data_IF_231250101684
#
_entry.id   IF_231250101684
#
_cell.length_a   1.000
_cell.length_b   1.000
_cell.length_c   1.000
_cell.angle_alpha   90.00
_cell.angle_beta   90.00
_cell.angle_gamma   90.00
#
_symmetry.space_group_name_H-M   'P 1'
#
loop_
_entity.id
_entity.type
_entity.pdbx_description
1 polymer ?
#
# COMPACT_ATOMS: atom_id res chain seq x y z
N UNK A 1 0.24 -23.20 2.77
CA UNK A 1 -0.09 -22.01 1.89
C UNK A 1 -1.24 -21.11 2.37
N UNK A 2 -1.99 -21.87 3.24
CA UNK A 2 -3.40 -21.14 3.96
C UNK A 2 -2.86 -19.96 5.12
N UNK A 3 -2.07 -19.94 5.47
CA UNK A 3 -1.49 -18.49 6.35
C UNK A 3 -0.97 -17.71 5.42
N UNK A 4 -0.64 -17.45 4.04
CA UNK A 4 -0.56 -16.57 3.54
C UNK A 4 -2.06 -16.19 2.37
N UNK A 5 -3.13 -16.77 2.55
CA UNK A 5 -3.73 -16.39 2.05
C UNK A 5 -4.45 -14.79 2.87
N UNK A 6 -5.05 -14.06 1.91
CA UNK A 6 -6.03 -12.48 2.16
C UNK A 6 -6.58 -12.82 3.43
N UNK A 7 -7.43 -13.67 3.74
CA UNK A 7 -8.53 -13.68 4.38
C UNK A 7 -7.96 -14.51 6.06
N UNK A 8 -6.95 -14.92 6.20
CA UNK A 8 -5.69 -14.95 6.85
C UNK A 8 -5.06 -13.95 7.57
N UNK A 9 -4.37 -12.77 6.39
CA UNK A 9 -3.75 -12.03 6.61
C UNK A 9 -3.60 -10.32 7.20
N UNK A 10 -5.37 -10.40 6.70
CA UNK A 10 -6.02 -8.96 6.76
C UNK A 10 -7.39 -8.72 7.41
N UNK A 11 -7.55 -8.09 8.00
CA UNK A 11 -8.78 -7.28 8.59
C UNK A 11 -9.28 -6.70 7.20
N UNK A 12 -10.20 -7.22 6.35
CA UNK A 12 -10.62 -6.52 5.54
C UNK A 12 -11.68 -5.30 5.65
N UNK A 13 -12.41 -5.31 7.01
CA UNK A 13 -12.90 -3.94 7.46
C UNK A 13 -12.05 -2.85 7.70
N UNK A 14 -10.32 -2.67 7.59
CA UNK A 14 -9.46 -1.72 8.30
C UNK A 14 -8.41 -1.41 6.46
N UNK A 15 -9.89 -1.88 5.63
CA UNK A 15 -8.82 -0.86 4.76
C UNK A 15 -10.10 -0.31 3.20
N UNK A 16 -10.16 0.76 2.36
CA UNK A 16 -10.80 1.13 1.57
C UNK A 16 -10.64 0.01 0.31
N UNK A 17 -9.41 -1.03 0.22
CA UNK A 17 -9.15 -1.60 -1.05
C UNK A 17 -9.73 -2.46 -0.54
N UNK A 18 -10.72 -2.82 0.44
CA UNK A 18 -11.64 -4.35 0.29
C UNK A 18 -12.04 -5.11 -0.72
N UNK A 19 -12.83 -4.40 -1.84
CA UNK A 19 -13.23 -4.53 -2.73
C UNK A 19 -12.44 -5.29 -3.80
N UNK A 20 -11.60 -5.23 -4.01
CA UNK A 20 -9.96 -5.26 -4.50
C UNK A 20 -9.96 -6.79 -3.94
N UNK A 21 -9.30 -6.36 -3.07
CA UNK A 21 -8.72 -7.66 -1.86
C UNK A 21 -9.43 -9.39 -1.72
N UNK A 22 -10.81 -9.07 -1.89
CA UNK A 22 -11.29 -9.82 -2.03
C UNK A 22 -12.22 -10.92 -2.83
N UNK A 23 -11.29 -10.16 -3.99
CA UNK A 23 -11.63 -10.75 -5.61
C UNK A 23 -10.50 -12.05 -5.92
N UNK A 24 -9.46 -12.11 -4.93
CA UNK A 24 -8.03 -13.08 -4.50
C UNK A 24 -7.94 -13.76 -3.71
N UNK A 25 -7.09 -14.86 -4.11
CA UNK A 25 -7.12 -15.29 -2.87
C UNK A 25 -5.77 -15.31 -2.65
N UNK A 26 -4.44 -14.50 -3.23
CA UNK A 26 -3.14 -14.02 -1.98
C UNK A 26 -3.41 -13.12 -2.45
N UNK A 27 -2.27 -11.71 -1.68
CA UNK A 27 -2.01 -10.61 -1.78
C UNK A 27 -0.79 -10.16 -2.90
N UNK A 28 -0.27 -10.91 -3.44
CA UNK A 28 0.10 -10.76 -4.48
C UNK A 28 -0.18 -10.24 -5.88
N UNK A 29 -1.49 -10.99 -6.06
CA UNK A 29 -2.74 -11.74 -7.06
C UNK A 29 -2.94 -10.03 -7.66
N UNK A 30 -2.89 -8.89 -6.18
CA UNK A 30 -3.56 -7.44 -6.41
C UNK A 30 -2.76 -6.89 -7.02
N UNK A 31 -1.58 -6.91 -7.14
CA UNK A 31 -0.40 -5.83 -7.25
C UNK A 31 -0.27 -5.39 -8.87
N UNK A 32 -0.92 -6.05 -9.86
CA UNK A 32 -1.29 -5.48 -11.31
C UNK A 32 -2.80 -4.84 -11.17
N UNK A 33 -3.84 -4.98 -10.10
CA UNK A 33 -4.71 -4.16 -10.45
C UNK A 33 -5.39 -2.85 -9.55
N UNK A 34 -4.28 -2.69 -8.98
CA UNK A 34 -4.20 -1.48 -7.40
C UNK A 34 -4.36 0.23 -8.51
N UNK A 35 -3.51 -0.07 -9.45
CA UNK A 35 -3.84 1.60 -10.21
C UNK A 35 -4.74 1.84 -11.02
N UNK A 36 -5.88 0.75 -11.20
CA UNK A 36 -7.05 1.06 -11.95
C UNK A 36 -8.31 0.79 -11.12
N UNK A 37 -8.07 0.35 -10.02
CA UNK A 37 -8.88 0.07 -8.94
C UNK A 37 -8.95 1.69 -8.15
N UNK A 38 -7.65 2.38 -7.79
CA UNK A 38 -7.44 3.32 -7.21
C UNK A 38 -8.18 4.86 -8.20
N UNK A 39 -8.18 4.85 -9.68
CA UNK A 39 -8.95 5.53 -10.22
C UNK A 39 -10.40 5.24 -10.02
N UNK A 40 -11.10 4.00 -9.96
CA UNK A 40 -12.38 3.62 -10.02
C UNK A 40 -12.93 4.09 -8.87
N UNK A 41 -12.32 3.89 -7.70
CA UNK A 41 -12.71 4.29 -6.19
C UNK A 41 -12.72 5.78 -6.40
N UNK A 42 -11.53 6.71 -6.66
CA UNK A 42 -11.44 7.82 -6.15
C UNK A 42 -12.27 8.42 -6.85
N UNK A 43 -13.10 8.17 -8.13
CA UNK A 43 -13.95 9.04 -8.83
C UNK A 43 -15.53 8.59 -7.98
N UNK A 44 -15.56 7.37 -6.95
CA UNK A 44 -16.88 7.87 -6.34
C UNK A 44 -16.54 7.72 -4.90
N UNK A 45 -15.18 8.33 -4.52
CA UNK A 45 -15.40 8.90 -2.97
C UNK A 45 -16.55 10.35 -2.75
N UNK A 46 -16.86 10.36 -1.74
CA UNK A 46 -17.52 11.52 -1.64
C UNK A 46 -16.96 12.88 -1.58
N UNK A 47 -16.80 14.10 -2.43
CA UNK A 47 -16.52 15.09 -2.45
C UNK A 47 -16.84 16.11 -0.84
N UNK A 48 -17.67 15.53 -0.20
CA UNK A 48 -17.71 16.07 1.11
C UNK A 48 -16.31 15.76 1.96
N UNK A 49 -16.07 14.82 1.71
CA UNK A 49 -15.21 13.90 2.94
C UNK A 49 -13.95 14.48 2.19
N UNK A 50 -13.74 14.04 0.76
CA UNK A 50 -12.46 14.35 -0.20
C UNK A 50 -12.43 15.57 -0.96
N UNK A 51 -11.34 15.51 -1.16
CA UNK A 51 -11.03 16.82 -1.98
C UNK A 51 -9.94 16.00 -3.14
N UNK A 52 -10.11 16.55 -4.75
CA UNK A 52 -8.94 16.18 -5.94
C UNK A 52 -8.19 17.11 -5.85
N UNK A 53 -6.76 16.82 -5.30
CA UNK A 53 -5.73 17.74 -5.38
C UNK A 53 -5.09 17.46 -6.83
N UNK A 54 -5.28 16.81 -7.62
CA UNK A 54 -4.32 16.42 -8.89
C UNK A 54 -4.79 15.58 -9.73
N UNK A 55 -4.09 15.48 -11.34
CA UNK A 55 -4.73 14.08 -11.94
C UNK A 55 -4.88 13.02 -11.09
N UNK A 56 -5.87 12.33 -10.72
CA UNK A 56 -6.09 11.09 -9.98
C UNK A 56 -5.10 11.18 -8.65
N UNK A 57 -5.15 12.37 -8.28
CA UNK A 57 -4.77 12.22 -6.64
C UNK A 57 -6.10 12.72 -5.85
N UNK A 58 -6.42 11.57 -4.81
CA UNK A 58 -7.96 12.04 -3.86
C UNK A 58 -7.15 12.07 -2.89
N UNK A 59 -7.28 13.52 -1.82
CA UNK A 59 -7.11 13.61 -0.19
C UNK A 59 -8.22 13.66 1.00
N UNK A 60 -8.15 13.09 1.75
CA UNK A 60 -9.26 13.56 2.64
C UNK A 60 -9.16 15.00 3.69
N UNK A 61 -9.86 15.34 3.51
CA UNK A 61 -9.91 16.65 4.14
C UNK A 61 -9.56 17.06 5.19
N UNK A 62 -9.34 15.33 6.03
CA UNK A 62 -9.00 15.30 7.34
C UNK A 62 -7.63 15.01 7.40
N UNK A 63 -6.79 14.68 6.44
CA UNK A 63 -5.63 14.24 6.13
C UNK A 63 -4.81 15.40 6.34
N UNK A 64 -3.86 15.57 7.23
CA UNK A 64 -2.11 16.15 6.97
C UNK A 64 -1.30 15.89 6.11
N UNK A 65 -0.89 17.19 5.46
CA UNK A 65 0.10 16.81 3.71
C UNK A 65 0.78 17.35 4.32
N UNK A 66 2.21 17.30 4.30
CA UNK A 66 3.64 18.30 4.56
C UNK A 66 3.72 19.17 3.45
N UNK A 67 3.96 20.68 2.84
CA UNK A 67 4.20 20.95 2.19
C UNK A 67 5.47 20.70 0.95
N UNK A 68 5.92 20.07 1.76
CA UNK A 68 7.58 19.39 1.40
C UNK A 68 7.22 17.92 0.32
N UNK A 69 6.22 17.13 0.90
CA UNK A 69 5.50 15.85 0.50
C UNK A 69 5.40 16.36 -1.22
N UNK A 70 5.59 15.02 -1.94
CA UNK A 70 5.32 15.16 -3.20
C UNK A 70 4.51 13.77 -3.27
N UNK A 71 2.84 14.38 -4.22
CA UNK A 71 2.24 13.30 -4.68
C UNK A 71 2.19 13.12 -5.75
N UNK A 72 2.55 12.20 -6.69
CA UNK A 72 1.80 11.42 -8.00
C UNK A 72 1.05 10.60 -8.02
N UNK A 73 -0.24 10.68 -8.64
CA UNK A 73 -1.40 9.82 -9.09
C UNK A 73 -0.96 8.85 -10.21
N UNK A 74 -2.07 7.66 -10.14
CA UNK A 74 -3.19 7.58 -9.30
C UNK A 74 -2.80 7.01 -7.69
N UNK A 75 -3.46 7.92 -6.71
CA UNK A 75 -3.04 7.76 -5.20
C UNK A 75 -4.50 8.40 -4.29
N UNK A 76 -4.90 7.62 -3.53
CA UNK A 76 -5.92 8.13 -2.31
C UNK A 76 -4.95 7.61 -1.19
N UNK A 77 -5.17 9.16 -0.47
CA UNK A 77 -4.67 9.70 1.20
C UNK A 77 -6.01 9.82 1.36
N UNK A 78 -5.87 8.63 2.18
CA UNK A 78 -7.58 8.43 3.59
C UNK A 78 -7.66 9.41 4.74
N UNK A 79 -8.97 9.34 5.45
CA UNK A 79 -8.71 10.28 6.40
C UNK A 79 -7.91 9.71 7.80
N UNK A 80 -7.23 11.06 8.21
CA UNK A 80 -6.96 11.19 9.24
C UNK A 80 -5.13 10.84 9.05
N UNK A 81 -4.73 10.45 7.24
CA UNK A 81 -3.76 9.86 7.73
C UNK A 81 -2.97 10.85 7.43
N UNK A 82 -1.49 10.91 7.77
CA UNK A 82 -0.33 11.71 8.12
C UNK A 82 0.96 11.56 7.06
N UNK A 83 0.57 12.27 5.86
CA UNK A 83 2.06 12.28 5.03
C UNK A 83 3.07 13.46 5.60
N UNK A 84 4.21 12.96 5.62
CA UNK A 84 5.13 14.00 6.74
C UNK A 84 6.08 14.68 5.36
N UNK A 85 7.11 15.45 6.22
CA UNK A 85 7.96 16.27 5.42
C UNK A 85 8.99 15.69 4.14
N UNK A 86 9.45 15.97 3.27
CA UNK A 86 10.02 15.11 1.91
C UNK A 86 9.48 13.55 1.93
N UNK A 87 8.01 13.05 2.04
CA UNK A 87 7.55 11.75 1.55
C UNK A 87 7.68 11.83 0.01
N UNK A 88 7.28 10.88 -0.33
CA UNK A 88 7.18 11.23 -1.92
C UNK A 88 6.56 9.65 -2.86
N UNK A 89 5.00 9.92 -2.97
CA UNK A 89 4.08 8.96 -3.31
C UNK A 89 4.37 8.82 -4.88
N UNK A 90 5.12 8.05 -5.48
CA UNK A 90 4.96 7.49 -7.15
C UNK A 90 3.55 7.17 -7.77
N UNK A 91 2.99 6.67 -7.04
CA UNK A 91 1.46 6.45 -7.52
C UNK A 91 1.29 5.34 -7.24
N UNK A 92 -0.17 4.80 -7.75
CA UNK A 92 -0.74 3.09 -7.63
C UNK A 92 -0.05 3.60 -5.93
N UNK A 93 -0.94 4.53 -5.16
CA UNK A 93 -0.78 3.86 -3.41
C UNK A 93 -2.39 4.47 -3.24
N UNK A 94 -2.91 3.42 -1.97
CA UNK A 94 -3.85 3.78 -0.85
C UNK A 94 -2.68 3.98 -0.03
N UNK A 95 -3.11 4.90 0.91
CA UNK A 95 -2.63 5.44 2.41
C UNK A 95 -3.82 5.39 3.17
N UNK A 96 -4.24 4.55 4.11
CA UNK A 96 -5.58 4.19 4.88
C UNK A 96 -5.76 5.02 5.89
N UNK A 97 -6.87 5.07 6.50
CA UNK A 97 -7.15 6.01 7.61
C UNK A 97 -6.25 5.89 8.58
N UNK A 98 -5.65 6.68 9.25
CA UNK A 98 -5.02 7.32 10.29
C UNK A 98 -3.08 6.58 10.08
N UNK A 99 -3.30 6.23 8.52
CA UNK A 99 -1.58 5.55 8.11
C UNK A 99 -0.23 6.88 8.46
N UNK A 100 0.75 6.75 8.36
CA UNK A 100 1.33 7.51 8.77
C UNK A 100 2.75 7.15 7.50
N UNK A 101 2.65 7.86 6.81
CA UNK A 101 3.96 7.96 5.41
C UNK A 101 5.09 9.43 6.08
N UNK A 102 6.15 8.56 6.19
CA UNK A 102 7.22 9.52 7.53
C UNK A 102 8.27 10.11 6.47
N UNK A 103 8.84 10.59 7.13
CA UNK A 103 10.30 11.35 6.95
C UNK A 103 10.79 10.60 5.83
N UNK A 104 10.89 11.55 4.20
CA UNK A 104 12.07 10.60 3.43
C UNK A 104 11.25 9.52 2.99
N UNK A 105 9.88 8.85 3.31
CA UNK A 105 9.56 7.63 3.12
C UNK A 105 8.81 7.35 1.58
N UNK A 106 9.38 6.61 0.32
CA UNK A 106 8.91 6.43 -0.68
C UNK A 106 8.16 5.40 -0.91
N UNK A 107 6.92 5.43 -1.81
CA UNK A 107 5.81 4.60 -1.68
C UNK A 107 5.67 4.76 -3.37
N UNK A 108 5.24 3.22 -3.74
CA UNK A 108 5.35 2.72 -5.65
C UNK A 108 4.66 1.35 -5.56
N UNK A 109 3.31 1.72 -6.00
CA UNK A 109 2.56 0.54 -6.22
C UNK A 109 2.23 -0.51 -4.84
N UNK A 110 1.50 0.09 -3.96
CA UNK A 110 1.13 -0.06 -2.40
C UNK A 110 -0.74 -0.20 -2.18
N UNK A 111 -0.56 -1.03 -1.34
CA UNK A 111 -1.79 -0.59 -0.49
C UNK A 111 -1.45 -0.50 1.39
N UNK A 112 -1.48 0.70 1.81
CA UNK A 112 -1.27 0.39 3.30
C UNK A 112 -2.89 0.56 3.38
N UNK A 113 -3.35 -0.36 4.66
CA UNK A 113 -4.46 -0.64 5.62
C UNK A 113 -4.29 0.81 6.58
N UNK A 114 -5.14 0.73 7.09
CA UNK A 114 -5.32 1.66 7.81
C UNK A 114 -4.40 1.64 9.38
N UNK A 115 -3.75 2.88 9.84
CA UNK A 115 -2.66 2.84 11.27
C UNK A 115 -1.49 2.30 10.51
N UNK A 116 -1.63 1.94 9.34
CA UNK A 116 -0.21 1.37 8.77
C UNK A 116 1.29 2.69 9.37
N UNK A 117 2.44 2.58 10.04
CA UNK A 117 3.34 2.72 9.84
C UNK A 117 4.77 2.84 9.16
N UNK A 118 4.97 3.78 7.84
CA UNK A 118 6.38 3.68 7.44
C UNK A 118 6.78 5.17 7.52
N UNK A 119 7.28 5.72 9.24
CA UNK A 119 7.36 6.61 9.45
C UNK A 119 9.09 7.43 9.09
N UNK A 120 9.73 6.95 8.74
CA UNK A 120 10.85 7.37 8.66
C UNK A 120 12.28 6.15 7.47
N UNK A 121 12.67 7.44 6.31
CA UNK A 121 13.30 7.00 5.38
C UNK A 121 13.09 5.15 4.71
N UNK A 122 11.56 4.96 4.54
CA UNK A 122 11.39 3.38 4.09
C UNK A 122 11.26 3.63 2.73
N UNK A 123 11.38 2.64 2.27
CA UNK A 123 11.04 2.20 0.42
C UNK A 123 10.09 0.85 0.91
N UNK A 124 8.40 1.42 0.10
CA UNK A 124 7.52 0.52 -0.04
C UNK A 124 7.31 0.28 -1.56
N UNK A 125 7.74 -0.55 -2.04
CA UNK A 125 7.34 -0.93 -3.12
C UNK A 125 6.67 -2.24 -3.53
N UNK A 126 5.19 -2.54 -4.35
CA UNK A 126 5.05 -3.53 -4.91
C UNK A 126 4.38 -4.45 -3.50
N UNK A 127 4.09 -3.20 -2.78
CA UNK A 127 3.85 -4.27 -1.27
C UNK A 127 2.18 -3.84 -0.62
N UNK A 128 1.68 -5.00 -0.12
CA UNK A 128 0.70 -4.69 0.87
C UNK A 128 1.07 -4.74 2.58
N UNK A 129 1.06 -3.60 3.39
CA UNK A 129 0.51 -3.66 4.22
C UNK A 129 -0.33 -3.78 5.42
N UNK A 130 -0.77 -4.75 6.19
CA UNK A 130 -1.75 -4.86 6.69
C UNK A 130 -2.19 -3.80 8.34
N UNK A 131 -3.32 -3.86 8.62
CA UNK A 131 -3.87 -3.16 10.16
C UNK A 131 -2.77 -2.98 10.89
N UNK A 132 -2.04 -1.56 10.95
CA UNK A 132 -0.97 -1.51 12.39
C UNK A 132 0.34 -2.11 11.94
N UNK A 133 0.38 -2.54 10.59
CA UNK A 133 1.50 -2.84 10.33
C UNK A 133 3.32 -2.06 10.40
N UNK A 134 3.97 -1.97 10.81
CA UNK A 134 4.65 -1.09 11.20
C UNK A 134 6.43 -1.20 10.58
N UNK A 135 6.88 -0.37 10.31
CA UNK A 135 8.25 -0.53 9.13
C UNK A 135 8.77 0.21 10.35
N UNK A 136 10.17 -0.37 11.33
CA UNK A 136 11.10 0.40 11.37
C UNK A 136 12.12 1.42 10.82
N UNK A 137 12.63 2.39 11.06
CA UNK A 137 13.77 3.48 10.56
C UNK A 137 14.32 2.71 9.26
N UNK A 138 14.65 2.92 8.53
CA UNK A 138 15.09 2.59 7.39
C UNK A 138 14.89 1.26 6.78
N UNK A 139 14.09 0.78 7.18
CA UNK A 139 13.76 -0.88 6.47
C UNK A 139 12.82 -0.49 5.02
N UNK A 140 13.03 -1.61 4.42
CA UNK A 140 12.99 -1.51 2.91
C UNK A 140 12.12 -2.76 2.06
N UNK A 141 10.99 -2.60 1.12
CA UNK A 141 10.66 -3.58 0.65
C UNK A 141 11.35 -4.02 -1.06
N UNK A 142 12.43 -4.65 -0.67
CA UNK A 142 13.46 -4.89 -2.00
C UNK A 142 12.27 -5.62 -2.86
N UNK A 143 11.90 -4.97 -4.26
CA UNK A 143 10.82 -5.41 -5.02
C UNK A 143 11.36 -6.26 -6.30
N UNK A 144 12.53 -6.17 -6.38
CA UNK A 144 13.32 -6.83 -8.18
C UNK A 144 14.34 -7.49 -7.62
N UNK A 145 14.46 -8.80 -7.53
CA UNK A 145 15.53 -9.50 -8.05
C UNK A 145 16.57 -9.19 -8.75
N UNK A 146 17.82 -9.15 -8.47
CA UNK A 146 18.80 -9.01 -9.15
C UNK A 146 19.24 -9.96 -10.44
N UNK A 147 18.72 -11.15 -10.40
CA UNK A 147 18.90 -12.02 -11.94
C UNK A 147 17.75 -11.59 -12.47
N UNK A 148 16.50 -10.89 -12.57
CA UNK A 148 15.40 -10.38 -13.03
C UNK A 148 14.55 -11.44 -13.78
N UNK A 149 14.73 -12.54 -12.81
CA UNK A 149 13.80 -13.78 -12.91
C UNK A 149 12.05 -13.63 -12.32
N UNK A 150 11.29 -14.38 -12.42
CA UNK A 150 9.84 -14.07 -11.79
C UNK A 150 9.89 -14.90 -10.35
N UNK A 151 9.13 -13.61 -9.78
CA UNK A 151 9.05 -14.25 -8.19
C UNK A 151 8.15 -15.31 -7.78
N UNK A 152 8.86 -16.30 -6.95
CA UNK A 152 8.48 -17.68 -6.94
C UNK A 152 7.96 -17.13 -5.36
N UNK A 153 7.08 -17.70 -4.61
CA UNK A 153 6.51 -17.81 -3.40
C UNK A 153 7.23 -19.50 -3.32
N UNK A 154 7.81 -19.17 -1.72
CA UNK A 154 8.26 -20.88 -1.52
C UNK A 154 7.65 -21.23 0.15
N UNK A 155 7.03 -22.51 0.28
CA UNK A 155 6.94 -22.23 1.60
C UNK A 155 6.97 -24.09 1.73
N UNK A 156 6.73 -24.56 2.85
CA UNK A 156 7.47 -25.85 3.14
C UNK A 156 6.72 -26.82 2.35
N UNK A 157 5.58 -26.37 2.21
CA UNK A 157 4.41 -27.49 1.61
C UNK A 157 4.66 -27.23 -0.31
N UNK A 158 4.41 -26.33 -0.71
CA UNK A 158 4.69 -25.88 -1.88
C UNK A 158 5.53 -24.91 -2.76
N UNK A 159 5.79 -24.17 -4.26
CA UNK A 159 6.07 -23.18 -4.20
C UNK A 159 5.02 -22.84 -5.75
N UNK A 160 4.45 -21.63 -5.53
CA UNK A 160 3.70 -20.82 -6.17
C UNK A 160 4.75 -19.98 -7.02
N UNK A 161 4.46 -20.51 -8.19
CA UNK A 161 5.16 -19.25 -9.36
C UNK A 161 3.76 -17.54 -9.80
N UNK A 162 4.35 -16.35 -8.94
CA UNK A 162 3.84 -15.54 -9.00
C UNK A 162 3.09 -14.71 -10.36
N UNK A 163 4.32 -15.04 -11.39
CA UNK A 163 4.22 -14.41 -12.54
C UNK A 163 4.56 -13.17 -12.53
N UNK A 164 5.09 -12.31 -11.39
CA UNK A 164 5.61 -11.02 -10.89
C UNK A 164 7.29 -11.34 -11.38
N UNK A 165 7.28 -9.96 -11.72
CA UNK A 165 8.63 -9.81 -11.50
C UNK A 165 9.22 -8.67 -10.63
N UNK A 166 8.03 -7.61 -10.05
CA UNK A 166 7.95 -7.17 -9.01
C UNK A 166 7.12 -7.24 -7.63
N UNK A 167 7.57 -7.66 -7.02
CA UNK A 167 7.11 -7.70 -5.42
C UNK A 167 7.89 -7.77 -4.48
N UNK A 168 7.30 -6.53 -3.71
CA UNK A 168 7.92 -6.28 -2.29
C UNK A 168 7.37 -7.19 -1.22
N UNK A 169 6.62 -6.84 -0.26
CA UNK A 169 6.61 -7.51 0.90
C UNK A 169 4.52 -7.35 1.46
N UNK A 170 4.40 -8.23 1.93
CA UNK A 170 2.84 -8.70 2.19
C UNK A 170 2.93 -9.22 3.69
N UNK A 171 2.56 -7.96 4.47
CA UNK A 171 3.03 -8.13 5.97
C UNK A 171 1.61 -7.81 6.56
N UNK A 172 0.93 -9.16 7.00
CA UNK A 172 -0.38 -9.31 7.57
C UNK A 172 -0.51 -8.26 8.90
N UNK A 173 -1.39 -8.13 8.95
CA UNK A 173 -1.82 -7.12 10.38
C UNK A 173 -1.28 -7.31 11.90
N UNK A 174 -0.68 -6.11 11.83
CA UNK A 174 -0.39 -5.70 13.50
C UNK A 174 1.84 -6.60 12.96
N UNK A 175 2.14 -6.65 11.81
CA UNK A 175 3.19 -6.90 11.73
C UNK A 175 4.42 -5.56 12.24
N UNK A 176 5.48 -6.24 13.23
CA UNK A 176 6.13 -5.23 13.21
C UNK A 176 7.86 -5.41 12.26
N UNK A 177 8.50 -4.70 11.92
CA UNK A 177 9.47 -4.68 10.92
C UNK A 177 10.95 -3.97 11.50
#
# INVERSE_FOLDING_TARGET
MEAMKIRNLYNLEETIAAPLLEQYEYPWEVLPYIKEFIKALGNALPEDRFEKRGEDIWVAKSATVAPTACLNGPCIVDEEAEIRHCAFVRGSAIIGKGAVVGNSTELKNVILSNKVQVPHYNYVGDSILGYKAHMGAGSITSNVKSDKTLVVVKSAEENIETGLKKFGAMLGDCVEV
#
